data_IF_430543523014
#
_entry.id   IF_430543523014
#
_cell.length_a   1.000
_cell.length_b   1.000
_cell.length_c   1.000
_cell.angle_alpha   90.00
_cell.angle_beta   90.00
_cell.angle_gamma   90.00
#
_symmetry.space_group_name_H-M   'P 1'
#
loop_
_entity.id
_entity.type
_entity.pdbx_description
1 polymer ?
#
# COMPACT_ATOMS: atom_id res chain seq x y z
N UNK A 1 -8.17 -0.50 -14.43
CA UNK A 1 -8.36 -1.41 -13.09
C UNK A 1 -7.41 -0.76 -11.79
N UNK A 2 -7.57 -0.69 -10.76
CA UNK A 2 -6.77 -0.45 -9.05
C UNK A 2 -6.87 -1.24 -8.58
N UNK A 3 -5.78 -1.35 -7.49
CA UNK A 3 -5.56 -1.88 -6.96
C UNK A 3 -5.71 -1.51 -5.24
N UNK A 4 -6.25 -1.43 -4.53
CA UNK A 4 -5.96 -1.44 -2.64
C UNK A 4 -5.45 -2.56 -1.76
N UNK A 5 -4.53 -2.61 -1.15
CA UNK A 5 -3.58 -2.81 -0.52
C UNK A 5 -2.98 -2.62 0.82
N UNK A 6 -2.99 -3.48 1.40
CA UNK A 6 -1.88 -3.21 3.08
C UNK A 6 -0.15 -3.93 3.02
N UNK A 7 0.04 -3.28 3.17
CA UNK A 7 1.81 -3.49 3.49
C UNK A 7 1.67 -4.08 5.22
N UNK A 8 2.66 -4.53 5.55
CA UNK A 8 2.77 -4.76 7.06
C UNK A 8 4.52 -4.64 7.05
N UNK A 9 5.00 -3.91 8.05
CA UNK A 9 6.17 -3.25 8.48
C UNK A 9 6.30 -4.23 9.38
N UNK A 10 7.49 -4.79 9.49
CA UNK A 10 8.57 -5.21 10.91
C UNK A 10 8.50 -5.05 11.61
N UNK A 11 8.18 -3.24 12.29
CA UNK A 11 7.25 -2.67 13.33
C UNK A 11 6.30 -2.62 13.59
N UNK A 12 5.45 -3.68 12.96
CA UNK A 12 3.88 -3.70 13.38
C UNK A 12 3.22 -2.75 12.44
N UNK A 13 3.48 -1.83 12.05
CA UNK A 13 2.64 -0.78 11.60
C UNK A 13 2.20 -1.33 10.06
N UNK A 14 1.28 -0.90 9.75
CA UNK A 14 0.87 -1.23 8.25
C UNK A 14 0.10 0.52 7.66
N UNK A 15 0.44 0.11 6.41
CA UNK A 15 0.53 0.84 5.63
C UNK A 15 -0.59 0.44 4.25
N UNK A 16 -1.41 1.55 4.29
CA UNK A 16 -2.98 1.42 3.31
C UNK A 16 -2.33 1.98 1.95
N UNK A 17 -2.26 1.98 0.87
CA UNK A 17 -2.08 2.66 -0.41
C UNK A 17 -2.83 2.00 -1.33
N UNK A 18 -3.09 2.42 -2.49
CA UNK A 18 -3.82 2.20 -4.08
C UNK A 18 -2.66 2.33 -5.44
N UNK A 19 -3.11 1.91 -5.81
CA UNK A 19 -1.99 1.65 -7.01
C UNK A 19 -3.12 1.23 -8.70
N UNK A 20 -2.38 1.64 -9.37
CA UNK A 20 -2.96 1.30 -10.94
C UNK A 20 -1.81 -0.21 -10.99
N UNK A 21 -0.63 -0.18 -10.67
CA UNK A 21 0.23 -1.60 -11.37
C UNK A 21 0.97 -1.68 -9.67
N UNK A 22 0.17 -2.92 -8.51
CA UNK A 22 0.54 -3.45 -7.93
C UNK A 22 1.48 -3.61 -7.63
N UNK A 23 1.85 -4.33 -8.81
CA UNK A 23 3.94 -4.74 -8.63
C UNK A 23 5.01 -3.88 -8.87
N UNK A 24 4.82 -2.93 -9.91
CA UNK A 24 5.30 -1.57 -10.11
C UNK A 24 5.70 -0.98 -9.11
N UNK A 25 4.40 -0.72 -8.31
CA UNK A 25 4.38 0.06 -6.91
C UNK A 25 5.15 -0.66 -5.52
N UNK A 26 5.28 -2.07 -5.14
CA UNK A 26 5.63 -2.75 -4.33
C UNK A 26 6.94 -3.13 -4.35
N UNK A 27 7.69 -3.58 -6.02
CA UNK A 27 9.09 -3.26 -6.53
C UNK A 27 9.88 -1.61 -5.75
N UNK A 28 9.20 -0.83 -6.11
CA UNK A 28 9.23 0.43 -5.87
C UNK A 28 9.63 0.75 -4.01
N UNK A 29 8.63 0.10 -3.23
CA UNK A 29 8.59 0.41 -2.22
C UNK A 29 9.83 -0.53 -2.04
N UNK A 30 10.40 -1.77 -2.30
CA UNK A 30 11.51 -2.47 -1.98
C UNK A 30 12.80 -2.09 -2.21
N UNK A 31 12.63 -1.28 -3.22
CA UNK A 31 13.83 -0.19 -4.00
C UNK A 31 14.58 0.82 -3.20
N UNK A 32 13.64 1.28 -2.36
CA UNK A 32 13.37 2.05 -0.57
C UNK A 32 13.87 3.64 -1.40
N UNK A 33 13.02 3.95 -2.48
CA UNK A 33 12.99 5.27 -3.00
C UNK A 33 12.10 6.40 -2.10
N UNK A 34 11.07 5.34 -1.54
CA UNK A 34 9.96 6.28 -0.87
C UNK A 34 10.36 6.52 0.78
N UNK A 35 10.99 7.65 1.34
CA UNK A 35 10.94 7.93 2.58
C UNK A 35 10.11 7.17 3.69
N UNK A 36 8.94 7.54 3.53
CA UNK A 36 7.64 6.54 3.98
C UNK A 36 7.58 4.94 3.95
N UNK A 37 8.31 3.92 3.29
CA UNK A 37 8.33 3.05 3.69
C UNK A 37 9.62 2.59 4.57
N UNK A 38 10.67 3.48 4.38
CA UNK A 38 11.96 3.03 4.98
C UNK A 38 11.84 3.21 6.55
N UNK A 39 10.70 3.83 6.51
CA UNK A 39 10.04 3.64 8.93
C UNK A 39 9.03 2.53 8.98
N UNK A 40 9.05 1.72 7.80
CA UNK A 40 8.06 0.48 7.89
C UNK A 40 8.74 -0.39 8.64
N UNK A 41 10.15 -0.41 8.37
CA UNK A 41 11.38 -1.95 8.86
C UNK A 41 11.82 -1.74 7.54
N UNK A 42 12.77 -3.18 7.33
CA UNK A 42 13.65 -3.38 6.30
C UNK A 42 12.89 -4.64 5.71
N UNK A 43 11.66 -5.08 6.01
CA UNK A 43 11.00 -5.98 5.13
C UNK A 43 9.48 -5.78 5.38
N UNK A 44 8.80 -5.83 3.91
CA UNK A 44 7.88 -5.34 3.60
C UNK A 44 6.90 -6.30 2.98
N UNK A 45 5.66 -6.89 3.67
CA UNK A 45 4.57 -7.75 2.85
C UNK A 45 3.55 -7.52 2.75
N UNK A 46 3.16 -7.40 2.08
CA UNK A 46 1.45 -7.85 0.92
C UNK A 46 0.71 -8.66 1.99
N UNK A 47 -0.16 -7.63 3.09
CA UNK A 47 -0.89 -9.04 3.86
C UNK A 47 -2.41 -9.00 3.19
N UNK A 48 -2.89 -7.99 2.23
CA UNK A 48 -3.87 -8.01 2.06
C UNK A 48 -4.28 -7.23 0.59
N UNK A 49 -4.41 -7.77 -0.45
CA UNK A 49 -4.37 -6.60 -1.53
C UNK A 49 -5.88 -7.31 -2.06
N UNK A 50 -6.69 -5.65 -2.94
CA UNK A 50 -8.12 -6.33 -3.75
C UNK A 50 -8.45 -5.28 -4.85
N UNK A 51 -8.40 -6.24 -5.89
CA UNK A 51 -8.79 -5.42 -7.13
C UNK A 51 -10.20 -4.74 -7.46
N UNK A 52 -10.26 -3.00 -7.47
CA UNK A 52 -10.98 -2.23 -8.12
C UNK A 52 -11.36 -2.00 -9.12
N UNK A 53 -12.40 -2.24 -9.73
CA UNK A 53 -12.52 -1.66 -11.32
C UNK A 53 -12.82 -0.15 -11.21
N UNK A 54 -12.45 0.67 -10.19
CA UNK A 54 -12.74 2.02 -10.41
C UNK A 54 -11.96 2.78 -9.45
N UNK A 55 -11.02 3.94 -9.53
CA UNK A 55 -10.39 4.94 -8.43
C UNK A 55 -11.45 5.43 -7.91
N UNK A 56 -12.63 5.57 -7.70
CA UNK A 56 -13.79 6.28 -7.66
C UNK A 56 -14.27 6.35 -5.87
N UNK A 57 -13.86 5.67 -5.22
CA UNK A 57 -13.89 5.64 -3.15
C UNK A 57 -12.67 5.04 -2.68
N UNK A 58 -12.16 5.96 -2.92
CA UNK A 58 -10.72 4.85 -1.76
C UNK A 58 -10.20 6.68 -0.89
N UNK A 59 -10.75 7.58 -0.91
CA UNK A 59 -10.33 8.95 -0.24
C UNK A 59 -11.73 9.57 0.75
N UNK A 60 -12.21 9.29 1.76
CA UNK A 60 -12.94 10.33 2.82
C UNK A 60 -14.38 9.15 2.55
N UNK A 61 -14.88 8.94 3.90
CA UNK A 61 -15.87 8.43 4.60
C UNK A 61 -15.62 8.42 5.93
N UNK A 62 -15.47 9.82 6.43
CA UNK A 62 -15.41 9.96 7.77
C UNK A 62 -17.06 9.96 7.80
N UNK A 63 -17.37 8.78 8.86
CA UNK A 63 -18.44 8.49 9.18
C UNK A 63 -18.43 7.52 10.83
N UNK A 64 -17.87 8.94 11.98
CA UNK A 64 -17.57 8.88 13.01
C UNK A 64 -18.97 9.88 13.50
#
# INVERSE_FOLDING_TARGET
MAWVYILKGSSGRHYIGSAGDLAARFAQHLRGHTATTKRLGARLEIIAKKEVATLKKAAGSSDF
#
